data_IF_669384504632
#
_entry.id   IF_669384504632
#
_cell.length_a   1.000
_cell.length_b   1.000
_cell.length_c   1.000
_cell.angle_alpha   90.00
_cell.angle_beta   90.00
_cell.angle_gamma   90.00
#
_symmetry.space_group_name_H-M   'P 1'
#
loop_
_entity.id
_entity.type
_entity.pdbx_description
1 polymer ?
#
# COMPACT_ATOMS: atom_id res chain seq x y z
N UNK A 1 -44.41 30.10 10.73
CA UNK A 1 -44.12 28.83 10.89
C UNK A 1 -43.14 27.94 10.37
N UNK A 2 -44.00 27.68 8.58
CA UNK A 2 -42.99 26.62 7.91
C UNK A 2 -41.25 26.69 7.14
N UNK A 3 -40.87 27.86 7.66
CA UNK A 3 -39.61 28.35 7.59
C UNK A 3 -38.32 28.05 8.53
N UNK A 4 -39.11 28.14 10.13
CA UNK A 4 -38.25 27.34 11.01
C UNK A 4 -38.28 26.29 11.09
N UNK A 5 -39.34 25.47 10.55
CA UNK A 5 -38.78 23.94 10.99
C UNK A 5 -38.19 23.31 9.66
N UNK A 6 -38.11 23.91 9.07
CA UNK A 6 -37.39 23.71 7.24
C UNK A 6 -35.87 24.08 7.89
N UNK A 7 -35.71 24.70 8.52
CA UNK A 7 -34.01 25.03 8.63
C UNK A 7 -33.45 24.22 9.92
N UNK A 8 -34.10 23.97 10.83
CA UNK A 8 -33.95 22.80 11.84
C UNK A 8 -34.13 21.24 11.01
N UNK A 9 -34.15 20.57 10.18
CA UNK A 9 -34.55 19.62 9.55
C UNK A 9 -33.39 19.49 8.51
N UNK A 10 -32.80 20.73 7.83
CA UNK A 10 -31.47 20.86 7.26
C UNK A 10 -30.39 20.81 8.38
N UNK A 11 -30.23 21.08 9.40
CA UNK A 11 -29.27 21.44 10.51
C UNK A 11 -29.22 20.01 11.46
N UNK A 12 -30.30 19.43 10.92
CA UNK A 12 -30.39 17.96 11.98
C UNK A 12 -29.71 16.99 10.64
N UNK A 13 -29.68 17.12 9.94
CA UNK A 13 -29.34 16.29 8.57
C UNK A 13 -28.03 16.54 8.35
N UNK A 14 -27.15 17.54 8.62
CA UNK A 14 -26.04 18.18 8.45
C UNK A 14 -24.99 17.69 9.65
N UNK A 15 -25.81 17.92 10.97
CA UNK A 15 -25.06 17.44 12.02
C UNK A 15 -25.13 15.73 12.08
N UNK A 16 -26.29 15.07 11.63
CA UNK A 16 -25.95 13.16 11.28
C UNK A 16 -25.21 13.39 10.86
N UNK A 17 -24.81 13.59 9.98
CA UNK A 17 -23.89 13.72 8.49
C UNK A 17 -22.11 14.05 9.06
N UNK A 18 -22.26 14.96 9.59
CA UNK A 18 -20.96 15.44 10.39
C UNK A 18 -20.53 14.51 11.76
N UNK A 19 -21.22 13.83 12.31
CA UNK A 19 -21.06 12.56 13.38
C UNK A 19 -21.00 11.59 12.71
N UNK A 20 -21.77 10.41 11.69
CA UNK A 20 -21.59 9.52 10.88
C UNK A 20 -19.58 9.96 10.55
N UNK A 21 -19.40 11.01 9.47
CA UNK A 21 -18.20 11.18 9.08
C UNK A 21 -16.89 11.31 9.86
N UNK A 22 -17.21 11.75 11.54
CA UNK A 22 -16.63 11.38 12.60
C UNK A 22 -16.12 10.01 13.11
N UNK A 23 -17.08 9.71 13.53
CA UNK A 23 -17.30 8.28 13.50
C UNK A 23 -16.01 7.04 12.79
N UNK A 24 -16.66 7.31 11.10
CA UNK A 24 -15.84 6.84 10.32
C UNK A 24 -14.42 6.82 10.07
N UNK A 25 -13.80 8.43 10.45
CA UNK A 25 -12.69 8.63 10.78
C UNK A 25 -11.58 8.32 11.50
N UNK A 26 -12.76 8.06 12.93
CA UNK A 26 -12.07 7.55 14.17
C UNK A 26 -11.49 5.58 13.92
N UNK A 27 -12.35 5.10 12.83
CA UNK A 27 -12.49 4.16 12.63
C UNK A 27 -10.99 3.57 11.78
N UNK A 28 -11.32 4.79 10.76
CA UNK A 28 -10.01 4.69 9.93
C UNK A 28 -9.03 4.84 10.30
N UNK A 29 -8.85 5.72 11.69
CA UNK A 29 -7.18 6.12 11.99
C UNK A 29 -6.96 4.77 13.17
N UNK A 30 -8.23 3.86 13.69
CA UNK A 30 -7.92 3.18 13.92
C UNK A 30 -7.54 1.81 13.44
N UNK A 31 -7.82 1.50 12.10
CA UNK A 31 -7.33 0.95 11.15
C UNK A 31 -5.67 0.58 10.62
N UNK A 32 -5.25 2.19 10.52
CA UNK A 32 -3.99 2.70 10.04
C UNK A 32 -3.17 2.43 11.23
N UNK A 33 -3.56 2.70 12.30
CA UNK A 33 -2.86 2.39 13.33
C UNK A 33 -2.58 0.83 14.08
N UNK A 34 -3.32 0.24 13.40
CA UNK A 34 -3.36 -1.56 13.55
C UNK A 34 -2.49 -2.05 12.71
N UNK A 35 -2.34 -1.46 11.44
CA UNK A 35 -1.98 -1.57 10.07
C UNK A 35 -0.46 -1.10 10.35
N UNK A 36 -0.23 -0.05 10.96
CA UNK A 36 1.11 0.17 10.68
C UNK A 36 1.86 -0.12 11.98
N UNK A 37 1.69 -0.60 13.18
CA UNK A 37 1.75 -1.45 14.34
C UNK A 37 2.15 -3.06 13.39
N UNK A 38 1.26 -4.16 12.80
CA UNK A 38 1.95 -4.83 11.86
C UNK A 38 2.68 -5.06 11.40
N UNK A 39 2.58 -3.90 10.35
CA UNK A 39 4.00 -4.16 9.48
C UNK A 39 4.93 -3.55 9.82
N UNK A 40 5.46 -2.42 10.93
CA UNK A 40 6.71 -2.60 11.88
C UNK A 40 7.18 -3.67 12.25
N UNK A 41 5.80 -4.87 13.09
CA UNK A 41 6.48 -6.19 13.84
C UNK A 41 7.23 -7.18 12.42
N UNK A 42 6.68 -6.86 11.53
CA UNK A 42 6.66 -7.93 10.04
C UNK A 42 8.21 -7.57 9.86
N UNK A 43 8.58 -6.14 9.94
CA UNK A 43 9.89 -6.13 9.42
C UNK A 43 10.99 -6.88 10.40
N UNK A 44 10.78 -6.54 11.44
CA UNK A 44 11.32 -6.85 12.84
C UNK A 44 11.71 -8.62 12.22
N UNK A 45 10.87 -9.13 12.22
CA UNK A 45 10.40 -10.72 12.09
C UNK A 45 11.22 -11.27 11.16
N UNK A 46 10.71 -10.71 10.08
CA UNK A 46 11.63 -10.81 8.62
C UNK A 46 12.62 -10.64 8.74
N UNK A 47 13.68 -9.77 9.53
CA UNK A 47 15.05 -9.87 9.91
C UNK A 47 15.47 -10.73 10.82
N UNK A 48 14.52 -11.14 11.95
CA UNK A 48 15.18 -12.49 12.39
C UNK A 48 15.18 -14.23 11.65
N UNK A 49 14.16 -14.18 10.30
CA UNK A 49 14.69 -15.54 9.72
C UNK A 49 15.69 -14.88 8.67
N UNK A 50 15.93 -13.97 8.08
CA UNK A 50 16.78 -13.74 7.18
C UNK A 50 17.63 -14.60 7.61
N UNK A 51 18.38 -15.15 6.23
CA UNK A 51 19.33 -16.67 6.34
C UNK A 51 19.38 -17.57 6.21
N UNK A 52 17.62 -18.18 7.76
CA UNK A 52 17.54 -19.13 8.03
C UNK A 52 16.32 -19.73 6.66
N UNK A 53 16.05 -19.45 6.02
CA UNK A 53 15.14 -19.28 5.23
C UNK A 53 15.59 -18.66 3.82
N UNK A 54 15.18 -19.63 2.30
CA UNK A 54 15.23 -18.72 1.02
C UNK A 54 14.18 -17.78 0.99
N UNK A 55 15.18 -16.77 0.77
CA UNK A 55 13.47 -15.65 0.04
C UNK A 55 12.35 -15.72 -0.53
N UNK A 56 12.69 -16.82 -1.18
CA UNK A 56 11.56 -17.28 -2.28
C UNK A 56 10.74 -18.03 -1.24
N UNK A 57 10.84 -18.56 -0.74
CA UNK A 57 10.89 -20.06 0.28
C UNK A 57 9.11 -19.22 1.10
N UNK A 58 9.89 -18.20 1.68
CA UNK A 58 9.89 -17.37 2.84
C UNK A 58 8.11 -16.53 2.40
N UNK A 59 8.68 -15.59 1.05
CA UNK A 59 7.50 -15.53 0.79
C UNK A 59 6.20 -16.21 0.01
N UNK A 60 6.89 -17.12 -0.44
CA UNK A 60 6.00 -18.10 -0.92
C UNK A 60 4.78 -18.37 0.29
N UNK A 61 5.21 -18.94 1.26
CA UNK A 61 4.69 -19.69 2.69
C UNK A 61 3.97 -18.07 3.49
N UNK A 62 4.45 -17.17 3.52
CA UNK A 62 3.69 -15.95 3.66
C UNK A 62 2.66 -15.95 3.02
N UNK A 63 2.51 -15.47 2.02
CA UNK A 63 1.72 -15.08 0.66
C UNK A 63 0.49 -16.25 0.29
N UNK A 64 0.67 -17.58 0.38
CA UNK A 64 -0.03 -18.33 -0.09
C UNK A 64 -0.75 -18.27 1.09
N UNK A 65 -0.43 -18.72 2.47
CA UNK A 65 -1.67 -18.55 3.75
C UNK A 65 -2.34 -17.65 3.84
N UNK A 66 -1.74 -16.33 3.69
CA UNK A 66 -2.22 -15.34 3.37
C UNK A 66 -3.45 -14.94 2.39
N UNK A 67 -3.16 -15.48 1.25
CA UNK A 67 -4.06 -15.90 -0.02
C UNK A 67 -4.84 -16.68 0.60
N UNK A 68 -5.04 -17.91 0.80
CA UNK A 68 -6.17 -18.63 1.09
C UNK A 68 -6.92 -18.28 2.25
N UNK A 69 -6.05 -17.69 3.53
CA UNK A 69 -7.26 -17.16 4.33
C UNK A 69 -8.06 -15.82 3.73
N UNK A 70 -7.64 -15.17 2.82
CA UNK A 70 -8.78 -13.94 2.04
C UNK A 70 -9.46 -14.55 0.96
N UNK A 71 -9.76 -15.45 0.29
CA UNK A 71 -9.92 -16.22 -0.30
C UNK A 71 -11.69 -16.52 -0.15
N UNK A 72 -12.01 -16.93 1.10
CA UNK A 72 -13.42 -16.70 1.13
C UNK A 72 -13.91 -15.79 1.44
N UNK A 73 -13.62 -14.64 1.94
CA UNK A 73 -13.50 -13.33 2.06
C UNK A 73 -13.61 -12.73 0.73
N UNK A 74 -13.08 -12.79 0.10
CA UNK A 74 -12.65 -12.50 -1.29
C UNK A 74 -14.05 -12.67 -2.03
N UNK A 75 -14.33 -13.95 -2.01
CA UNK A 75 -15.72 -15.11 -3.25
C UNK A 75 -17.02 -14.18 -2.08
N UNK A 76 -17.00 -14.09 -1.01
CA UNK A 76 -18.34 -13.43 -0.38
C UNK A 76 -18.40 -12.26 -0.38
N UNK A 77 -17.51 -11.31 -0.75
CA UNK A 77 -17.44 -9.73 -0.87
C UNK A 77 -18.11 -9.79 -2.79
N UNK A 78 -17.28 -10.74 -3.31
CA UNK A 78 -17.77 -10.67 -4.67
C UNK A 78 -19.26 -10.70 -4.89
N UNK A 79 -19.81 -12.08 -3.90
CA UNK A 79 -21.04 -12.73 -4.87
C UNK A 79 -22.25 -11.60 -3.72
N UNK A 80 -21.60 -11.18 -2.35
CA UNK A 80 -22.77 -9.99 -1.95
C UNK A 80 -23.01 -8.59 -3.33
N UNK A 81 -21.93 -8.67 -3.86
CA UNK A 81 -21.92 -7.51 -5.05
C UNK A 81 -22.44 -7.74 -5.79
N UNK A 82 -22.76 -8.67 -6.55
CA UNK A 82 -23.25 -9.45 -7.87
C UNK A 82 -21.91 -9.15 -8.92
N UNK A 83 -21.07 -8.82 -8.51
CA UNK A 83 -19.95 -8.90 -9.55
C UNK A 83 -19.45 -10.68 -9.83
N UNK A 84 -19.25 -10.82 -11.49
CA UNK A 84 -18.76 -11.43 -11.91
C UNK A 84 -17.28 -11.05 -12.70
N UNK A 85 -16.16 -11.70 -11.93
CA UNK A 85 -15.21 -11.52 -12.71
C UNK A 85 -14.52 -12.52 -14.00
N UNK A 86 -14.59 -11.49 -15.02
CA UNK A 86 -14.50 -12.30 -16.09
C UNK A 86 -13.09 -12.93 -16.21
N UNK A 87 -12.98 -13.96 -17.30
CA UNK A 87 -11.86 -15.23 -17.21
C UNK A 87 -10.34 -14.19 -17.19
N UNK A 88 -10.63 -12.84 -18.25
CA UNK A 88 -9.43 -12.60 -18.92
C UNK A 88 -9.26 -11.36 -17.93
N UNK A 89 -9.93 -10.87 -16.83
CA UNK A 89 -9.74 -10.03 -16.13
C UNK A 89 -9.08 -10.83 -14.27
N UNK A 90 -9.25 -12.46 -14.95
CA UNK A 90 -8.74 -13.31 -13.22
C UNK A 90 -7.28 -12.81 -13.77
N UNK A 91 -7.06 -13.24 -15.19
CA UNK A 91 -5.54 -13.40 -15.67
C UNK A 91 -4.53 -12.26 -15.50
N UNK A 92 -5.35 -11.03 -15.59
CA UNK A 92 -4.76 -9.86 -15.51
C UNK A 92 -4.50 -8.99 -13.96
N UNK A 93 -5.76 -9.84 -12.77
CA UNK A 93 -5.66 -9.81 -11.85
C UNK A 93 -4.21 -10.61 -11.34
N UNK A 94 -3.80 -12.25 -11.61
CA UNK A 94 -2.88 -12.96 -11.01
C UNK A 94 -1.72 -12.43 -11.96
N UNK A 95 -1.56 -11.66 -13.35
CA UNK A 95 -0.04 -11.20 -12.90
C UNK A 95 0.02 -9.89 -12.69
N UNK A 96 -0.95 -9.17 -12.07
CA UNK A 96 -0.62 -7.88 -11.24
C UNK A 96 -0.30 -8.41 -9.74
N UNK A 97 -0.37 -9.62 -9.04
CA UNK A 97 -0.38 -9.99 -8.35
C UNK A 97 1.15 -10.70 -8.03
N UNK A 98 1.13 -11.33 -9.01
CA UNK A 98 2.39 -12.04 -9.34
C UNK A 98 3.85 -10.57 -9.41
N UNK A 99 3.52 -10.07 -10.47
CA UNK A 99 4.63 -8.76 -9.63
C UNK A 99 4.53 -7.79 -8.79
N UNK A 100 3.41 -7.63 -8.28
CA UNK A 100 3.68 -7.03 -6.72
C UNK A 100 3.96 -8.03 -5.60
N UNK A 101 3.47 -9.38 -5.37
CA UNK A 101 3.78 -10.11 -4.67
C UNK A 101 5.37 -11.00 -5.22
N UNK A 102 4.90 -11.68 -5.98
CA UNK A 102 6.61 -12.02 -6.27
C UNK A 102 7.35 -11.66 -6.71
N UNK A 103 7.49 -10.36 -7.82
CA UNK A 103 8.85 -9.98 -8.06
C UNK A 103 9.15 -8.70 -6.89
N UNK A 104 8.14 -8.06 -6.62
CA UNK A 104 8.21 -6.69 -5.35
C UNK A 104 8.66 -7.67 -4.25
N UNK A 105 7.94 -8.14 -3.62
CA UNK A 105 8.51 -8.80 -2.27
C UNK A 105 9.74 -9.41 -2.45
N UNK A 106 9.94 -10.66 -3.40
CA UNK A 106 11.53 -10.96 -3.26
C UNK A 106 12.51 -9.94 -3.27
N UNK A 107 12.49 -8.82 -4.33
CA UNK A 107 13.54 -7.76 -4.14
C UNK A 107 13.45 -7.31 -3.19
N UNK A 108 12.54 -7.33 -2.60
CA UNK A 108 12.23 -6.56 -0.71
C UNK A 108 13.52 -7.61 -0.14
N UNK A 109 13.07 -8.59 0.02
CA UNK A 109 13.48 -9.46 1.33
C UNK A 109 15.22 -9.76 1.03
N UNK A 110 15.74 -9.67 -1.00
CA UNK A 110 17.28 -9.82 -0.91
C UNK A 110 17.33 -8.16 -0.62
N UNK A 111 16.74 -7.41 -0.80
CA UNK A 111 17.36 -6.25 -0.23
C UNK A 111 17.59 -5.86 1.68
N UNK A 112 16.51 -7.27 2.25
CA UNK A 112 16.49 -7.21 3.83
C UNK A 112 17.78 -8.46 4.37
N UNK A 113 18.41 -8.77 3.37
CA UNK A 113 19.08 -9.70 3.68
C UNK A 113 20.37 -8.77 3.29
N UNK A 114 20.79 -8.17 2.24
CA UNK A 114 22.11 -7.54 2.22
C UNK A 114 22.23 -5.81 2.88
N UNK A 115 21.73 -5.41 3.63
CA UNK A 115 21.47 -4.24 4.32
C UNK A 115 20.60 -4.41 5.45
N UNK A 116 20.42 -3.31 6.12
CA UNK A 116 19.62 -3.19 7.41
C UNK A 116 18.34 -3.40 7.23
N UNK A 117 17.24 -3.80 7.73
CA UNK A 117 16.19 -3.52 7.76
C UNK A 117 15.74 -2.13 7.77
N UNK A 118 16.00 -1.49 8.68
CA UNK A 118 15.84 0.01 9.21
C UNK A 118 15.67 0.72 7.70
N UNK A 119 17.14 0.86 6.83
CA UNK A 119 17.41 1.46 5.50
C UNK A 119 16.30 0.48 4.59
N UNK A 120 16.44 -0.41 4.63
CA UNK A 120 15.20 -0.83 3.39
C UNK A 120 13.80 -0.06 3.48
N UNK A 121 13.65 0.07 4.99
CA UNK A 121 12.31 0.12 5.29
C UNK A 121 12.08 1.71 4.99
N UNK A 122 13.05 2.85 5.33
CA UNK A 122 13.29 3.85 5.11
C UNK A 122 13.00 4.05 3.57
N UNK A 123 13.85 3.56 3.04
CA UNK A 123 14.12 3.77 1.25
C UNK A 123 12.57 3.42 0.77
N UNK A 124 11.98 2.01 1.31
CA UNK A 124 10.80 1.61 0.70
C UNK A 124 9.54 2.62 0.73
N UNK A 125 9.78 3.49 2.04
CA UNK A 125 9.12 4.92 2.13
C UNK A 125 8.56 5.49 0.80
N UNK A 126 9.89 5.68 0.21
CA UNK A 126 10.05 6.07 -1.04
C UNK A 126 8.91 5.88 -1.96
N UNK A 127 8.06 4.91 -1.33
CA UNK A 127 7.34 4.52 -2.45
C UNK A 127 5.90 5.76 -2.70
N UNK A 128 5.55 6.82 -2.45
CA UNK A 128 4.86 7.70 -3.11
C UNK A 128 4.89 8.25 -4.29
N UNK A 129 6.66 8.68 -4.12
CA UNK A 129 7.46 9.66 -4.81
C UNK A 129 6.69 8.31 -6.92
N UNK A 130 7.34 7.11 -6.83
CA UNK A 130 7.23 6.06 -7.90
C UNK A 130 5.63 5.87 -8.16
N UNK A 131 4.75 6.02 -7.16
CA UNK A 131 3.36 6.10 -7.12
C UNK A 131 2.56 7.28 -7.93
N UNK A 132 3.32 8.22 -7.43
CA UNK A 132 2.80 9.87 -8.08
C UNK A 132 3.04 9.87 -9.78
N UNK A 133 4.55 9.02 -9.88
CA UNK A 133 5.15 9.07 -11.37
C UNK A 133 4.20 8.48 -11.99
N UNK A 134 3.73 7.39 -11.77
CA UNK A 134 3.40 6.04 -12.64
C UNK A 134 1.89 6.47 -12.19
N UNK A 135 1.19 7.18 -11.68
CA UNK A 135 0.00 7.55 -11.91
C UNK A 135 -0.01 9.22 -12.80
N UNK A 136 0.61 9.53 -12.87
CA UNK A 136 1.34 10.62 -13.33
C UNK A 136 0.74 10.07 -14.92
N UNK A 137 1.74 9.35 -14.98
CA UNK A 137 1.82 8.79 -16.64
C UNK A 137 0.66 7.81 -17.26
N UNK A 138 0.05 6.81 -16.00
CA UNK A 138 -0.49 6.25 -16.92
C UNK A 138 -2.07 5.96 -16.36
N UNK A 139 -1.95 7.14 -14.85
CA UNK A 139 -3.83 7.19 -15.10
C UNK A 139 -3.93 9.02 -15.95
N UNK A 140 -2.78 9.81 -15.88
CA UNK A 140 -2.86 10.79 -16.03
C UNK A 140 -3.63 11.91 -14.90
N UNK A 141 -3.22 11.34 -13.95
CA UNK A 141 -3.87 12.34 -12.42
C UNK A 141 -2.99 13.48 -12.67
N UNK A 142 -3.77 14.55 -12.48
CA UNK A 142 -3.36 16.21 -11.98
C UNK A 142 -2.32 15.67 -10.78
N UNK A 143 -1.07 16.25 -10.84
CA UNK A 143 -0.02 16.23 -9.83
C UNK A 143 -0.05 18.26 -9.43
N UNK A 144 -0.97 17.87 -8.09
CA UNK A 144 -0.81 18.83 -7.46
C UNK A 144 0.31 19.70 -6.41
N UNK A 145 0.65 20.68 -6.66
CA UNK A 145 1.39 21.31 -6.03
C UNK A 145 1.73 21.01 -4.43
N UNK A 146 0.49 20.17 -3.51
CA UNK A 146 0.68 19.70 -2.35
C UNK A 146 1.39 18.13 -2.51
N UNK A 147 1.12 17.36 -3.34
CA UNK A 147 1.57 16.47 -3.67
C UNK A 147 2.89 16.52 -3.66
N UNK A 148 3.59 17.45 -4.31
CA UNK A 148 5.71 17.63 -4.89
C UNK A 148 5.66 17.74 -3.40
N UNK A 149 5.15 18.90 -2.88
CA UNK A 149 5.80 19.60 -1.61
C UNK A 149 5.75 18.06 -0.18
N UNK A 150 4.92 17.77 -0.08
CA UNK A 150 5.06 16.51 0.69
C UNK A 150 5.90 15.28 0.23
N UNK A 151 6.29 15.24 -1.10
CA UNK A 151 7.22 14.07 -1.56
C UNK A 151 8.64 14.92 -1.00
N UNK A 152 8.91 15.96 -1.41
CA UNK A 152 10.12 16.73 -0.73
C UNK A 152 10.27 16.40 0.53
N UNK A 153 9.43 16.80 1.43
CA UNK A 153 9.16 16.40 2.76
C UNK A 153 9.52 15.23 3.20
N UNK A 154 9.35 14.54 2.43
CA UNK A 154 9.21 12.75 2.38
C UNK A 154 10.86 12.57 2.23
N UNK A 155 11.17 12.96 1.16
CA UNK A 155 12.75 12.51 0.61
C UNK A 155 13.75 13.40 1.70
N UNK A 156 13.22 14.66 2.20
CA UNK A 156 14.42 15.07 3.36
C UNK A 156 13.96 14.35 4.26
N UNK A 157 12.49 14.16 5.29
CA UNK A 157 12.79 12.45 6.26
C UNK A 157 14.25 11.95 6.10
N UNK A 158 13.98 11.39 5.05
CA UNK A 158 14.73 10.20 4.59
C UNK A 158 16.55 10.40 4.74
N UNK A 159 16.28 11.12 3.93
CA UNK A 159 17.67 11.72 4.28
C UNK A 159 18.50 12.03 5.65
N UNK A 160 17.59 12.45 6.32
CA UNK A 160 18.32 13.06 7.65
C UNK A 160 18.27 11.49 8.44
N UNK A 161 17.64 10.75 8.08
CA UNK A 161 16.98 9.34 8.59
C UNK A 161 18.76 8.30 8.24
N UNK A 162 18.91 8.36 7.04
CA UNK A 162 19.93 7.36 6.33
C UNK A 162 20.46 8.22 6.85
N UNK A 163 21.95 7.59 7.51
CA UNK A 163 23.42 8.44 7.58
C UNK A 163 24.35 7.65 5.90
N UNK A 164 24.05 8.31 5.26
CA UNK A 164 24.97 8.65 3.75
C UNK A 164 26.58 7.91 4.39
N UNK A 165 26.97 8.15 5.30
CA UNK A 165 28.38 7.89 5.72
C UNK A 165 28.57 6.43 6.38
N UNK A 166 27.14 6.01 6.68
CA UNK A 166 27.86 4.43 7.28
C UNK A 166 27.85 3.53 6.12
N UNK A 167 28.85 3.06 6.53
CA UNK A 167 29.97 1.82 5.89
C UNK A 167 29.17 0.55 5.57
N UNK A 168 27.98 0.33 7.02
CA UNK A 168 27.62 -0.57 6.95
C UNK A 168 26.03 -1.00 5.38
N UNK A 169 26.29 0.07 5.18
CA UNK A 169 24.99 0.16 3.93
C UNK A 169 25.51 -0.55 2.48
N UNK A 170 25.04 -1.56 2.41
CA UNK A 170 25.20 -2.15 0.84
C UNK A 170 25.15 -1.46 -0.23
N UNK A 171 25.50 -1.33 -1.49
CA UNK A 171 24.81 -0.87 -2.52
C UNK A 171 23.88 -1.68 -3.09
N UNK A 172 24.18 -3.24 -3.01
CA UNK A 172 22.87 -4.33 -3.80
C UNK A 172 22.06 -4.12 -2.70
N UNK A 173 22.02 -3.55 -1.57
CA UNK A 173 20.43 -3.54 -0.60
C UNK A 173 19.28 -2.59 -0.70
N UNK A 174 20.25 -1.39 -1.02
CA UNK A 174 19.80 -0.11 -1.64
C UNK A 174 19.39 -0.36 -3.33
N UNK A 175 20.21 -1.06 -4.15
CA UNK A 175 19.56 -1.43 -5.92
C UNK A 175 18.17 -2.09 -5.34
N UNK A 176 18.30 -3.62 -4.58
CA UNK A 176 17.11 -3.87 -4.46
C UNK A 176 15.93 -3.23 -4.16
N UNK A 177 15.66 -2.96 -3.09
CA UNK A 177 14.78 -1.83 -2.04
C UNK A 177 14.49 -0.69 -3.16
N UNK A 178 15.44 -0.33 -3.72
CA UNK A 178 14.60 0.75 -5.21
C UNK A 178 13.96 0.25 -6.25
N UNK A 179 14.50 -0.96 -6.47
CA UNK A 179 13.55 -1.56 -7.61
C UNK A 179 12.22 -2.32 -7.32
N UNK A 180 12.46 -2.86 -6.05
CA UNK A 180 11.58 -3.01 -5.25
C UNK A 180 10.29 -2.24 -5.24
N UNK A 181 10.69 -0.62 -4.29
CA UNK A 181 9.73 0.17 -4.67
C UNK A 181 9.01 0.61 -5.68
N UNK A 182 9.85 0.60 -6.56
CA UNK A 182 9.38 0.94 -7.84
C UNK A 182 8.51 -0.16 -8.61
N UNK A 183 8.52 -1.14 -8.58
CA UNK A 183 7.94 -2.75 -9.00
C UNK A 183 6.35 -2.64 -7.93
N UNK A 184 6.33 -2.35 -6.71
CA UNK A 184 5.77 -2.28 -6.21
C UNK A 184 4.52 -1.06 -6.02
N UNK A 185 4.97 0.17 -6.51
CA UNK A 185 4.30 1.43 -7.16
C UNK A 185 3.46 1.22 -8.27
N UNK A 186 4.28 0.68 -8.90
CA UNK A 186 3.66 -0.29 -10.46
C UNK A 186 2.48 -0.75 -10.04
N UNK A 187 2.59 -2.15 -9.48
CA UNK A 187 1.53 -2.73 -9.17
C UNK A 187 0.40 -1.97 -8.24
N UNK A 188 0.45 -1.14 -7.07
CA UNK A 188 -0.37 -0.03 -6.83
C UNK A 188 -1.42 0.44 -8.07
N UNK A 189 -0.57 1.43 -8.64
CA UNK A 189 -1.16 2.45 -9.73
C UNK A 189 -1.93 1.10 -10.75
N UNK A 190 -1.87 0.34 -11.51
CA UNK A 190 -2.31 -0.91 -12.38
C UNK A 190 -3.15 -1.05 -11.21
N UNK A 191 -2.97 -1.80 -10.08
CA UNK A 191 -4.33 -2.45 -9.40
C UNK A 191 -5.38 -1.18 -9.01
N UNK A 192 -5.19 -0.09 -9.04
CA UNK A 192 -5.98 0.84 -8.73
C UNK A 192 -7.02 1.48 -9.74
N UNK A 193 -6.24 1.34 -11.04
CA UNK A 193 -7.08 1.28 -12.56
C UNK A 193 -7.85 0.11 -12.51
N UNK A 194 -7.29 -0.99 -12.30
CA UNK A 194 -8.03 -2.38 -12.44
C UNK A 194 -9.30 -2.61 -11.05
N UNK A 195 -9.25 -1.87 -9.72
CA UNK A 195 -10.24 -1.76 -9.28
C UNK A 195 -11.38 -0.77 -9.40
N UNK A 196 -10.96 0.27 -10.36
CA UNK A 196 -12.08 1.32 -10.47
C UNK A 196 -12.78 0.30 -11.85
N UNK A 197 -12.58 -0.70 -12.27
CA UNK A 197 -13.54 -0.86 -13.54
C UNK A 197 -14.40 -1.53 -12.96
N UNK A 198 -14.37 -2.80 -11.40
CA UNK A 198 -15.37 -3.44 -10.59
C UNK A 198 -16.09 -2.79 -9.51
N UNK A 199 -15.48 -1.75 -9.18
CA UNK A 199 -16.42 -0.57 -7.86
C UNK A 199 -17.43 -0.11 -7.96
N UNK A 200 -18.05 -0.01 -9.38
CA UNK A 200 -18.77 0.72 -9.67
C UNK A 200 -19.08 2.23 -9.51
N UNK A 201 -18.23 3.07 -9.47
CA UNK A 201 -18.32 4.17 -9.02
C UNK A 201 -17.82 5.14 -10.69
#
# INVERSE_FOLDING_TARGET
MRRRTARMAVARGDAGFAVRGYAIMKRGYLFIALATLFFSTMEIALKEVAGLFNPVQLNLTRFLIGGLVLIPFARRMLRKRGVRIDGLSLVKLAGLGFLGIVVSMTLYQLAVENTNASVVAVLFSCNPVFVLVFAGLILRTQILRQHVMALVLECLGILILINPLDTSISTAGITFTLLSTAVFALYAVLGTKMCAKYSGV
#
